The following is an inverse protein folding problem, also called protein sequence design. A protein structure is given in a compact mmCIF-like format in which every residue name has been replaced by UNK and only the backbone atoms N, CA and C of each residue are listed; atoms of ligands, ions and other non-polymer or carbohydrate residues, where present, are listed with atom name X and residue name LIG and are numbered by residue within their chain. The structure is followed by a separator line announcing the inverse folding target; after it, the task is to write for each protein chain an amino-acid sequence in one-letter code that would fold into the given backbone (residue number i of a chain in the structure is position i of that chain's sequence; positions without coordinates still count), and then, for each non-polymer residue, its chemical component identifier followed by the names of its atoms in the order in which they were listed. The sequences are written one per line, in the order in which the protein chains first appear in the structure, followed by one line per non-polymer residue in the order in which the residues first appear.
data_IF_608526304990
#
_entry.id   IF_608526304990
#
_cell.length_a   1.000
_cell.length_b   1.000
_cell.length_c   1.000
_cell.angle_alpha   90.00
_cell.angle_beta   90.00
_cell.angle_gamma   90.00
#
_symmetry.space_group_name_H-M   'P 1'
#
loop_
_entity.id
_entity.type
_entity.pdbx_description
1 polymer ?
#
# COMPACT_ATOMS: atom_id res chain seq x y z
N UNK A 1 -7.70 -21.20 -14.92
CA UNK A 1 -9.20 -20.67 -14.67
C UNK A 1 -9.35 -19.12 -15.21
N UNK A 2 -10.00 -18.63 -15.69
CA UNK A 2 -10.52 -17.31 -15.63
C UNK A 2 -10.95 -16.83 -14.71
N UNK A 3 -9.67 -15.97 -14.16
CA UNK A 3 -10.06 -15.16 -13.02
C UNK A 3 -11.08 -14.13 -13.28
N UNK A 4 -12.53 -14.25 -12.53
CA UNK A 4 -13.40 -13.02 -12.62
C UNK A 4 -13.67 -12.43 -11.77
N UNK A 5 -13.94 -11.07 -12.13
CA UNK A 5 -13.97 -10.22 -10.31
C UNK A 5 -15.63 -10.84 -9.92
N UNK A 6 -16.41 -11.66 -10.22
CA UNK A 6 -17.68 -12.47 -9.65
C UNK A 6 -17.35 -13.12 -8.56
N UNK A 7 -16.03 -13.86 -8.44
CA UNK A 7 -14.98 -14.40 -7.30
C UNK A 7 -14.94 -13.57 -6.41
N UNK A 8 -15.23 -12.16 -6.14
CA UNK A 8 -14.95 -11.28 -4.85
C UNK A 8 -16.28 -10.44 -4.66
N UNK A 9 -16.03 -10.87 -3.23
CA UNK A 9 -17.46 -9.74 -2.67
C UNK A 9 -16.76 -8.45 -3.23
N UNK A 10 -17.90 -7.89 -4.01
CA UNK A 10 -17.54 -6.11 -3.98
C UNK A 10 -19.25 -6.14 -4.47
N UNK A 11 -18.96 -4.24 -4.05
CA UNK A 11 -20.45 -3.89 -3.64
C UNK A 11 -20.42 -2.83 -5.17
N UNK A 12 -21.15 -2.55 -5.49
CA UNK A 12 -21.66 -1.48 -6.92
C UNK A 12 -21.63 0.04 -6.22
N UNK A 13 -20.68 0.82 -6.57
CA UNK A 13 -21.57 2.27 -5.96
C UNK A 13 -21.78 3.14 -6.90
N UNK A 14 -21.15 2.99 -7.93
CA UNK A 14 -22.15 4.01 -9.20
C UNK A 14 -21.80 3.07 -10.66
N UNK A 15 -22.98 3.47 -11.22
CA UNK A 15 -22.69 3.02 -13.19
C UNK A 15 -22.80 4.36 -13.62
N UNK A 16 -21.26 4.68 -14.74
CA UNK A 16 -21.71 5.82 -15.59
C UNK A 16 -20.83 6.08 -16.59
N UNK A 17 -20.44 7.35 -16.89
CA UNK A 17 -18.96 7.25 -17.77
C UNK A 17 -17.59 7.09 -16.97
N UNK A 18 -16.59 6.57 -17.70
CA UNK A 18 -15.52 6.72 -17.25
C UNK A 18 -15.20 7.89 -16.62
N UNK A 19 -15.64 9.58 -16.85
CA UNK A 19 -15.35 10.18 -15.91
C UNK A 19 -16.08 10.61 -15.04
N UNK A 20 -17.09 10.18 -14.68
CA UNK A 20 -17.99 10.40 -13.53
C UNK A 20 -17.64 9.15 -12.35
N UNK A 21 -17.02 8.30 -13.02
CA UNK A 21 -16.31 7.18 -12.19
C UNK A 21 -15.11 7.81 -11.11
N UNK A 22 -14.12 8.37 -12.15
CA UNK A 22 -13.06 9.02 -11.75
C UNK A 22 -13.73 9.58 -10.66
N UNK A 23 -14.28 11.00 -11.10
CA UNK A 23 -14.80 12.09 -10.22
C UNK A 23 -15.13 11.59 -8.66
N UNK A 24 -16.04 10.32 -8.69
CA UNK A 24 -16.53 9.68 -7.80
C UNK A 24 -15.38 9.31 -6.78
N UNK A 25 -14.62 8.75 -7.84
CA UNK A 25 -13.23 8.09 -6.75
C UNK A 25 -12.12 9.11 -5.90
N UNK A 26 -12.13 10.48 -6.64
CA UNK A 26 -11.51 11.26 -6.62
C UNK A 26 -11.82 11.73 -5.38
N UNK A 27 -13.54 12.25 -4.96
CA UNK A 27 -13.87 12.74 -4.30
C UNK A 27 -14.74 11.81 -2.61
N UNK A 28 -14.64 10.63 -3.18
CA UNK A 28 -14.69 9.41 -1.74
C UNK A 28 -13.65 8.67 -1.71
N UNK A 29 -12.56 8.82 -1.58
CA UNK A 29 -11.56 8.14 -1.18
C UNK A 29 -10.32 9.24 -0.59
N UNK A 30 -9.67 8.92 0.91
CA UNK A 30 -8.79 9.51 1.45
C UNK A 30 -7.42 9.94 0.48
N UNK A 31 -7.00 8.60 0.10
CA UNK A 31 -5.67 8.61 -0.68
C UNK A 31 -6.17 8.31 -1.68
N UNK A 32 -5.50 8.82 -3.45
CA UNK A 32 -5.57 8.21 -4.71
C UNK A 32 -4.56 8.20 -5.40
N UNK A 33 -4.33 7.05 -6.22
CA UNK A 33 -3.51 6.55 -6.68
C UNK A 33 -3.98 6.11 -8.39
N UNK A 34 -2.98 6.79 -9.07
CA UNK A 34 -3.01 6.78 -10.37
C UNK A 34 -2.95 5.55 -11.10
N UNK A 35 -3.36 4.83 -11.68
CA UNK A 35 -2.86 3.59 -12.54
C UNK A 35 -3.11 3.74 -14.25
N UNK A 36 -2.73 2.84 -14.47
CA UNK A 36 -2.48 2.68 -16.18
C UNK A 36 -3.51 1.83 -16.44
N UNK A 37 -4.10 1.50 -17.74
CA UNK A 37 -4.89 0.87 -18.42
C UNK A 37 -4.18 -0.61 -18.60
N UNK A 38 -4.65 -1.66 -18.68
CA UNK A 38 -3.62 -2.91 -18.66
C UNK A 38 -3.21 -3.46 -17.06
N UNK A 39 -3.33 -2.69 -16.14
CA UNK A 39 -2.65 -3.10 -14.52
C UNK A 39 -3.44 -4.09 -14.34
N UNK A 40 -2.81 -4.70 -13.59
CA UNK A 40 -3.94 -5.89 -13.06
C UNK A 40 -3.87 -5.38 -11.43
N UNK A 41 -5.36 -5.32 -10.75
CA UNK A 41 -5.72 -4.52 -9.55
C UNK A 41 -6.04 -5.89 -8.37
N UNK A 42 -6.72 -7.03 -9.04
CA UNK A 42 -6.91 -8.28 -7.80
C UNK A 42 -6.46 -8.92 -9.56
N UNK A 43 -6.05 -10.00 -8.78
CA UNK A 43 -6.06 -11.47 -9.22
C UNK A 43 -6.57 -12.03 -10.38
N UNK A 44 -5.86 -11.66 -11.84
CA UNK A 44 -6.61 -11.64 -12.74
C UNK A 44 -7.97 -10.85 -13.59
N UNK A 45 -7.58 -9.56 -12.80
CA UNK A 45 -8.86 -8.66 -13.01
C UNK A 45 -7.55 -7.39 -13.45
N UNK A 46 -8.05 -6.63 -14.96
CA UNK A 46 -6.83 -5.55 -15.27
C UNK A 46 -7.87 -4.34 -15.48
N UNK A 47 -7.71 -3.75 -15.65
CA UNK A 47 -8.27 -2.17 -15.19
C UNK A 47 -8.18 -2.20 -17.08
N UNK A 48 -9.08 -1.57 -17.16
CA UNK A 48 -9.78 -0.71 -19.20
C UNK A 48 -10.85 0.45 -18.25
N UNK A 49 -9.96 1.13 -18.88
CA UNK A 49 -10.46 2.81 -19.17
C UNK A 49 -9.74 3.52 -19.98
N UNK A 50 -9.70 4.82 -19.99
CA UNK A 50 -8.76 5.87 -20.74
C UNK A 50 -8.20 6.80 -19.66
N UNK A 51 -6.83 7.02 -19.92
CA UNK A 51 -6.68 7.54 -18.66
C UNK A 51 -6.57 8.93 -18.64
N UNK A 52 -6.25 9.84 -17.41
CA UNK A 52 -6.02 9.44 -16.18
C UNK A 52 -7.04 7.96 -15.68
N UNK A 53 -7.15 7.45 -14.86
CA UNK A 53 -7.70 6.43 -14.32
C UNK A 53 -6.91 6.39 -12.87
N UNK A 54 -8.17 6.73 -11.78
CA UNK A 54 -7.63 6.40 -10.59
C UNK A 54 -8.31 5.14 -9.39
N UNK A 55 -7.78 4.64 -8.77
CA UNK A 55 -7.91 4.00 -7.23
C UNK A 55 -7.82 4.43 -6.30
N UNK A 56 -9.00 4.62 -5.04
CA UNK A 56 -9.15 5.09 -4.06
C UNK A 56 -8.92 4.45 -3.06
N UNK A 57 -8.11 4.69 -2.06
CA UNK A 57 -8.07 3.80 -0.35
C UNK A 57 -8.61 4.39 0.52
N UNK A 58 -9.50 3.90 1.20
CA UNK A 58 -9.96 4.50 2.45
C UNK A 58 -9.77 3.39 3.70
N UNK A 59 -9.13 3.57 4.92
CA UNK A 59 -9.17 2.73 5.94
C UNK A 59 -9.89 1.08 6.25
N UNK A 60 -10.92 0.95 5.62
CA UNK A 60 -11.69 -0.07 5.68
C UNK A 60 -12.06 -0.46 3.99
N UNK A 61 -11.81 0.10 3.28
CA UNK A 61 -11.92 -0.19 1.63
C UNK A 61 -11.27 0.37 0.46
N UNK A 62 -11.55 -0.06 -0.61
CA UNK A 62 -10.54 -0.16 -2.02
C UNK A 62 -11.92 0.44 -2.80
N UNK A 63 -11.63 1.38 -3.56
CA UNK A 63 -12.71 1.78 -4.49
C UNK A 63 -11.97 2.18 -6.02
N UNK A 64 -12.62 1.41 -6.93
CA UNK A 64 -12.04 1.04 -8.64
C UNK A 64 -12.75 1.13 -9.46
N UNK A 65 -12.48 1.66 -10.96
CA UNK A 65 -13.50 1.66 -11.55
C UNK A 65 -13.48 0.48 -12.17
N UNK A 66 -14.39 -0.43 -12.62
CA UNK A 66 -14.16 -1.33 -13.45
C UNK A 66 -15.40 -1.58 -14.77
N UNK A 67 -14.74 -2.16 -15.82
CA UNK A 67 -16.00 -1.65 -17.02
C UNK A 67 -15.97 -3.22 -17.35
N UNK A 68 -17.01 -3.50 -17.81
CA UNK A 68 -18.02 -4.98 -18.24
C UNK A 68 -18.62 -4.53 -19.29
N UNK A 69 -17.93 -4.95 -20.46
CA UNK A 69 -18.45 -5.03 -22.20
C UNK A 69 -19.52 -4.85 -22.16
N UNK A 70 -20.42 -5.34 -21.71
CA UNK A 70 -22.19 -5.18 -21.83
C UNK A 70 -22.37 -4.04 -21.31
N UNK A 71 -22.37 -3.44 -19.92
CA UNK A 71 -22.75 -2.77 -18.96
C UNK A 71 -22.15 -1.66 -18.85
N UNK A 72 -21.13 -1.52 -19.08
CA UNK A 72 -20.04 -0.03 -19.01
C UNK A 72 -19.69 -0.06 -18.10
N UNK A 73 -19.20 0.94 -17.49
CA UNK A 73 -17.87 1.49 -16.35
C UNK A 73 -19.34 1.57 -15.07
N UNK A 74 -18.04 1.04 -14.00
CA UNK A 74 -18.83 0.98 -12.69
C UNK A 74 -17.60 1.09 -11.68
N UNK A 75 -17.81 1.93 -10.44
CA UNK A 75 -17.17 2.10 -9.46
C UNK A 75 -17.65 1.11 -8.45
N UNK A 76 -16.78 0.26 -8.51
CA UNK A 76 -16.90 -0.91 -7.55
C UNK A 76 -15.76 -1.18 -6.05
N UNK A 77 -16.48 -1.21 -4.75
CA UNK A 77 -15.95 -1.25 -3.93
C UNK A 77 -15.78 -2.57 -2.81
N UNK A 78 -14.50 -2.90 -2.51
CA UNK A 78 -14.29 -3.69 -1.74
C UNK A 78 -13.50 -3.97 -0.24
N UNK A 79 -13.59 -4.73 0.39
CA UNK A 79 -13.28 -4.39 1.85
C UNK A 79 -11.27 -4.79 1.48
N UNK A 80 -10.93 -4.06 2.58
CA UNK A 80 -9.41 -3.80 2.63
C UNK A 80 -9.02 -5.21 2.95
N UNK A 81 -9.54 -6.28 4.27
CA UNK A 81 -9.35 -7.56 4.01
C UNK A 81 -9.50 -7.75 2.93
N UNK A 82 -10.31 -7.97 2.09
CA UNK A 82 -10.55 -9.15 0.94
C UNK A 82 -9.50 -8.33 -0.17
N UNK A 83 -9.22 -6.99 -0.29
CA UNK A 83 -8.12 -6.55 -1.49
C UNK A 83 -6.67 -7.38 -1.04
N UNK A 84 -6.35 -7.22 0.38
CA UNK A 84 -5.16 -7.74 0.57
C UNK A 84 -4.64 -9.09 0.30
N UNK A 85 -5.91 -9.94 0.37
CA UNK A 85 -5.81 -11.60 -0.10
C UNK A 85 -5.82 -11.70 -1.41
N UNK A 86 -6.17 -10.48 -2.42
CA UNK A 86 -5.94 -10.97 -3.96
C UNK A 86 -5.66 -9.84 -4.74
N UNK A 87 -4.78 -9.13 -3.88
CA UNK A 87 -3.55 -8.38 -4.36
C UNK A 87 -2.89 -8.93 -5.15
N UNK A 88 -2.53 -8.36 -6.24
CA UNK A 88 -1.40 -8.77 -7.84
C UNK A 88 -0.02 -8.79 -6.88
N UNK A 89 0.38 -10.16 -7.53
CA UNK A 89 1.32 -10.80 -6.63
C UNK A 89 2.36 -10.27 -6.40
N UNK A 90 2.71 -9.17 -7.57
CA UNK A 90 3.96 -7.76 -7.51
C UNK A 90 3.80 -7.44 -5.83
N UNK A 91 2.68 -7.21 -4.97
CA UNK A 91 3.31 -6.77 -4.00
C UNK A 91 3.30 -8.06 -2.73
N UNK A 92 2.79 -9.30 -3.19
CA UNK A 92 3.16 -10.90 -2.37
C UNK A 92 4.57 -10.77 -1.97
N UNK A 93 5.22 -10.58 -2.67
CA UNK A 93 7.11 -10.54 -2.95
C UNK A 93 7.59 -9.22 -1.43
N UNK A 94 6.87 -8.51 -1.48
CA UNK A 94 7.53 -7.69 -0.37
C UNK A 94 7.27 -8.06 1.58
N UNK A 95 6.23 -9.67 1.35
CA UNK A 95 6.19 -10.17 3.15
C UNK A 95 6.61 -11.20 3.15
N UNK A 96 7.06 -11.86 1.93
CA UNK A 96 7.77 -13.37 1.93
C UNK A 96 9.29 -12.83 2.67
N UNK A 97 9.92 -11.78 2.63
CA UNK A 97 10.96 -11.43 3.42
C UNK A 97 11.08 -11.36 4.80
N UNK A 98 9.80 -11.15 6.11
CA UNK A 98 9.44 -10.86 7.07
C UNK A 98 9.12 -12.34 7.71
N UNK A 99 9.40 -13.26 7.19
CA UNK A 99 8.30 -14.54 7.80
C UNK A 99 9.49 -15.83 7.56
N UNK A 100 10.73 -15.85 8.34
CA UNK A 100 11.88 -16.51 8.22
C UNK A 100 13.14 -16.26 9.69
N UNK A 101 12.45 -15.63 10.54
CA UNK A 101 13.31 -15.40 11.68
C UNK A 101 12.65 -14.67 12.52
N UNK A 102 12.06 -15.87 13.59
CA UNK A 102 11.85 -16.69 14.10
C UNK A 102 11.53 -18.35 14.61
N UNK A 103 12.14 -18.57 15.57
CA UNK A 103 13.00 -19.74 15.72
C UNK A 103 13.98 -20.44 15.10
N UNK A 104 14.59 -20.42 15.34
CA UNK A 104 15.87 -21.03 15.95
C UNK A 104 17.32 -20.04 16.50
N UNK A 105 16.87 -19.88 17.93
CA UNK A 105 17.87 -20.10 18.98
C UNK A 105 17.25 -19.68 20.10
N UNK A 106 16.98 -20.40 21.13
CA UNK A 106 16.99 -20.97 22.28
C UNK A 106 18.06 -21.66 23.16
N UNK A 107 19.26 -20.91 23.14
CA UNK A 107 20.07 -21.25 23.82
C UNK A 107 21.36 -20.05 24.06
N UNK A 108 21.60 -19.02 25.45
CA UNK A 108 21.87 -19.63 26.62
C UNK A 108 22.39 -18.31 26.99
N UNK A 109 21.59 -18.42 28.32
CA UNK A 109 22.46 -17.62 29.79
C UNK A 109 22.62 -16.45 30.16
N UNK A 110 22.29 -16.26 30.90
CA UNK A 110 22.06 -15.44 32.25
C UNK A 110 23.64 -14.89 32.78
N UNK A 111 23.45 -13.81 33.43
CA UNK A 111 23.73 -12.54 34.22
C UNK A 111 24.51 -11.50 33.08
N UNK A 112 24.54 -10.32 33.54
CA UNK A 112 24.50 -9.65 34.85
C UNK A 112 24.11 -8.07 34.61
N UNK A 113 22.86 -7.57 35.78
CA UNK A 113 23.05 -6.57 36.59
C UNK A 113 23.81 -5.86 36.57
N UNK A 114 23.31 -3.99 36.75
CA UNK A 114 24.48 -3.55 37.55
C UNK A 114 24.87 -1.80 37.27
N UNK A 115 24.07 -1.28 37.59
CA UNK A 115 23.76 0.59 37.97
C UNK A 115 24.68 1.25 36.98
N UNK A 116 23.95 2.33 36.99
CA UNK A 116 24.14 3.91 37.15
C UNK A 116 25.09 4.79 36.89
N UNK A 117 25.04 6.03 36.75
CA UNK A 117 25.37 7.65 37.01
C UNK A 117 26.49 7.97 36.09
N UNK A 118 26.56 9.71 36.48
CA UNK A 118 27.71 10.47 35.78
C UNK A 118 28.08 11.27 35.21
N UNK A 119 27.96 12.32 34.62
CA UNK A 119 28.43 13.33 34.74
C UNK A 119 29.70 14.03 34.23
N UNK A 120 29.96 14.82 33.46
CA UNK A 120 30.42 15.93 33.25
C UNK A 120 31.95 16.02 33.14
N UNK A 121 32.50 17.09 31.86
CA UNK A 121 33.65 18.02 32.22
C UNK A 121 34.63 17.50 30.95
N UNK A 122 34.86 18.48 30.19
CA UNK A 122 35.56 19.40 29.85
C UNK A 122 37.13 18.94 30.26
N UNK A 123 38.61 19.34 29.28
CA UNK A 123 38.58 20.23 27.94
C UNK A 123 39.89 20.26 27.44
N UNK A 124 39.96 21.07 26.59
CA UNK A 124 41.37 21.64 25.78
C UNK A 124 41.96 20.95 24.77
N UNK A 125 41.35 21.63 23.65
CA UNK A 125 43.06 22.27 22.56
C UNK A 125 43.23 21.29 21.56
N UNK A 126 43.16 22.59 20.27
CA UNK A 126 43.75 21.98 19.23
C UNK A 126 42.76 21.95 17.69
N UNK A 127 42.67 24.02 17.77
CA UNK A 127 43.16 25.23 16.84
C UNK A 127 43.06 24.71 15.36
N UNK A 128 41.29 26.14 15.55
CA UNK A 128 42.04 26.76 14.00
C UNK A 128 41.20 26.09 12.65
N UNK A 129 40.01 26.42 12.32
CA UNK A 129 40.19 27.65 11.24
C UNK A 129 39.35 27.58 10.60
N UNK A 130 38.52 28.74 10.49
CA UNK A 130 37.95 29.63 9.33
C UNK A 130 37.00 28.91 8.55
N UNK A 131 35.36 29.34 8.34
CA UNK A 131 35.10 29.97 8.09
C UNK A 131 35.26 30.38 6.70
N UNK A 132 34.61 29.73 5.41
CA UNK A 132 33.62 30.80 4.57
C UNK A 132 32.30 30.07 4.37
N UNK A 133 31.38 30.68 4.21
CA UNK A 133 29.87 30.95 3.61
C UNK A 133 30.39 31.66 2.01
N UNK A 134 29.67 31.02 1.24
CA UNK A 134 29.16 31.73 0.41
C UNK A 134 28.17 30.79 -0.54
#
# INVERSE_FOLDING_TARGET
MASCIDQYHYEILLKGSFKECNDYIRENSKSIVEINPGDEILDGVMIIGVPPIYMGFNDDNVLFPYTKPCYGTHVLRISMDSYMKCAPSIVKKSEEDEKDNEDKNKKQDVNKEIEEDKEVKEEKKGILSKLKFW
#
